data_IF_892153125007
#
_entry.id   IF_892153125007
#
_cell.length_a   1.000
_cell.length_b   1.000
_cell.length_c   1.000
_cell.angle_alpha   90.00
_cell.angle_beta   90.00
_cell.angle_gamma   90.00
#
_symmetry.space_group_name_H-M   'P 1'
#
loop_
_entity.id
_entity.type
_entity.pdbx_description
1 polymer ?
#
# COMPACT_ATOMS: atom_id res chain seq x y z
N UNK A 1 -1.61 -21.53 7.77
CA UNK A 1 -2.17 -22.25 6.18
C UNK A 1 -3.83 -21.69 6.54
N UNK A 2 -4.24 -21.70 4.80
CA UNK A 2 -5.42 -22.48 4.34
C UNK A 2 -5.26 -23.21 3.71
N UNK A 3 -5.86 -24.66 4.00
CA UNK A 3 -5.67 -26.09 3.72
C UNK A 3 -6.97 -26.25 2.52
N UNK A 4 -6.69 -26.13 1.48
CA UNK A 4 -7.38 -26.76 0.01
C UNK A 4 -6.85 -27.69 -0.49
N UNK A 5 -7.27 -28.78 -1.29
CA UNK A 5 -6.95 -30.21 -1.41
C UNK A 5 -6.08 -29.51 -2.80
N UNK A 6 -4.98 -30.88 -3.08
CA UNK A 6 -4.31 -31.31 -3.97
C UNK A 6 -5.06 -31.30 -5.33
N UNK A 7 -4.88 -30.14 -6.23
CA UNK A 7 -5.27 -31.26 -7.82
C UNK A 7 -3.79 -30.36 -8.39
N UNK A 8 -3.04 -30.94 -9.01
CA UNK A 8 -2.02 -30.59 -10.41
C UNK A 8 -2.19 -29.48 -10.87
N UNK A 9 -2.53 -28.42 -10.49
CA UNK A 9 -2.78 -27.20 -11.59
C UNK A 9 -1.06 -27.40 -12.15
N UNK A 10 -0.94 -26.45 -13.34
CA UNK A 10 0.29 -26.23 -13.96
C UNK A 10 0.74 -24.90 -13.30
N UNK A 11 1.84 -24.97 -13.26
CA UNK A 11 2.45 -23.50 -12.98
C UNK A 11 1.45 -22.13 -13.52
N UNK A 12 1.46 -21.87 -12.35
CA UNK A 12 0.52 -20.35 -12.93
C UNK A 12 1.24 -19.68 -13.38
N UNK A 13 1.51 -19.02 -14.63
CA UNK A 13 1.92 -18.30 -15.33
C UNK A 13 1.76 -16.95 -14.65
N UNK A 14 2.78 -16.49 -14.05
CA UNK A 14 3.28 -14.84 -13.84
C UNK A 14 2.80 -13.63 -14.14
N UNK A 15 1.57 -13.15 -14.41
CA UNK A 15 1.40 -12.09 -15.28
C UNK A 15 1.16 -11.00 -13.83
N UNK A 16 2.20 -9.47 -14.09
CA UNK A 16 1.71 -8.49 -13.46
C UNK A 16 0.45 -8.03 -13.73
N UNK A 17 -0.19 -7.70 -12.60
CA UNK A 17 -1.39 -6.50 -12.77
C UNK A 17 -0.72 -5.68 -13.73
N UNK A 18 -1.67 -5.23 -14.15
CA UNK A 18 -0.73 -4.05 -15.36
C UNK A 18 -1.66 -2.49 -14.62
N UNK A 19 -0.65 -1.41 -14.60
CA UNK A 19 -1.90 -0.30 -14.35
C UNK A 19 -2.75 -0.03 -14.99
N UNK A 20 -3.85 0.87 -14.67
CA UNK A 20 -5.01 1.10 -15.36
C UNK A 20 -5.45 2.60 -15.11
N UNK A 21 -5.19 3.58 -16.03
CA UNK A 21 -5.58 4.77 -16.06
C UNK A 21 -7.24 4.90 -15.53
N UNK A 22 -7.84 5.86 -14.84
CA UNK A 22 -9.09 6.42 -14.39
C UNK A 22 -9.54 6.33 -15.83
N UNK A 23 -11.38 5.57 -16.00
CA UNK A 23 -12.03 6.00 -16.67
C UNK A 23 -12.68 7.32 -17.26
N UNK A 24 -11.82 7.89 -18.62
CA UNK A 24 -12.40 9.01 -19.17
C UNK A 24 -13.80 10.02 -18.83
N UNK A 25 -13.71 10.55 -17.59
CA UNK A 25 -15.07 11.37 -17.26
C UNK A 25 -14.52 12.80 -18.24
N UNK A 26 -14.98 13.09 -19.19
CA UNK A 26 -15.14 14.54 -19.66
C UNK A 26 -14.77 16.00 -19.04
N UNK A 27 -13.57 15.77 -18.81
CA UNK A 27 -13.00 17.05 -17.70
C UNK A 27 -11.27 16.97 -18.00
N UNK A 28 -11.02 18.34 -18.74
CA UNK A 28 -9.46 18.82 -18.61
C UNK A 28 -9.00 19.05 -17.55
N UNK A 29 -7.86 18.22 -17.28
CA UNK A 29 -7.17 18.67 -16.01
C UNK A 29 -6.14 18.71 -16.11
N UNK A 30 -5.39 19.70 -15.54
CA UNK A 30 -4.25 20.35 -16.13
C UNK A 30 -2.86 19.39 -15.63
N UNK A 31 -2.10 19.67 -16.49
CA UNK A 31 -0.59 18.72 -16.56
C UNK A 31 0.50 19.65 -15.62
N UNK A 32 0.41 19.05 -14.34
CA UNK A 32 1.71 18.67 -13.38
C UNK A 32 1.04 18.08 -12.10
N UNK A 33 1.72 18.24 -11.15
CA UNK A 33 2.70 17.56 -10.45
C UNK A 33 3.23 16.16 -9.87
N UNK A 34 3.33 14.99 -10.64
CA UNK A 34 4.11 13.90 -10.02
C UNK A 34 3.27 13.30 -9.24
N UNK A 35 1.80 13.77 -9.08
CA UNK A 35 0.78 13.18 -8.03
C UNK A 35 0.11 11.95 -8.86
N UNK A 36 0.35 10.73 -7.78
CA UNK A 36 -1.03 9.67 -8.57
C UNK A 36 -2.14 9.53 -7.88
N UNK A 37 -3.20 9.95 -8.81
CA UNK A 37 -4.05 9.53 -8.38
C UNK A 37 -4.78 8.61 -7.49
N UNK A 38 -4.08 7.73 -7.12
CA UNK A 38 -4.04 6.37 -6.43
C UNK A 38 -3.66 6.35 -5.17
N UNK A 39 -3.16 7.13 -4.85
CA UNK A 39 -2.30 7.41 -3.82
C UNK A 39 -3.36 8.15 -2.75
N UNK A 40 -2.78 7.70 -1.62
CA UNK A 40 -4.43 8.38 -0.63
C UNK A 40 -3.74 8.70 0.84
N UNK A 41 -4.55 9.18 1.77
CA UNK A 41 -4.16 9.36 3.16
C UNK A 41 -5.19 7.76 3.64
N UNK A 42 -4.52 7.78 4.45
CA UNK A 42 -5.20 6.79 5.24
C UNK A 42 -5.57 6.98 6.73
N UNK A 43 -6.85 6.88 7.22
CA UNK A 43 -7.48 7.26 8.31
C UNK A 43 -8.03 5.82 9.15
N UNK A 44 -7.62 5.85 10.16
CA UNK A 44 -8.22 4.94 11.19
C UNK A 44 -8.16 4.48 13.03
N UNK A 45 -8.95 3.99 13.65
CA UNK A 45 -8.79 3.81 14.93
C UNK A 45 -8.77 2.80 15.69
N UNK A 46 -7.38 2.86 16.27
CA UNK A 46 -6.92 1.75 17.34
C UNK A 46 -7.36 2.75 18.88
N UNK A 47 -8.46 1.66 19.56
CA UNK A 47 -8.21 1.69 20.87
C UNK A 47 -9.14 3.36 21.10
N UNK A 48 -9.50 3.30 20.27
CA UNK A 48 -10.40 5.18 20.42
C UNK A 48 -9.65 6.39 20.03
N UNK A 49 -8.07 5.87 19.81
CA UNK A 49 -7.77 6.81 18.83
C UNK A 49 -7.23 7.12 17.62
N UNK A 50 -7.55 8.06 17.43
CA UNK A 50 -7.20 7.96 16.01
C UNK A 50 -6.09 8.28 15.09
N UNK A 51 -5.60 7.77 13.98
CA UNK A 51 -4.26 7.30 13.53
C UNK A 51 -4.09 7.26 12.09
N UNK A 52 -2.81 7.97 11.11
CA UNK A 52 -2.84 7.97 9.82
C UNK A 52 -1.85 7.36 9.28
N UNK A 53 -2.27 6.36 8.03
CA UNK A 53 -1.35 5.87 7.24
C UNK A 53 -1.61 6.26 5.88
N UNK A 54 -0.95 5.76 5.08
CA UNK A 54 -1.35 5.92 3.53
C UNK A 54 -1.48 4.45 3.06
N UNK A 55 -1.71 4.69 1.54
CA UNK A 55 -2.08 3.54 1.24
C UNK A 55 -2.19 3.15 -0.89
N UNK A 56 -2.17 2.59 -1.17
CA UNK A 56 -2.70 2.76 -2.97
C UNK A 56 -3.71 1.84 -3.86
N UNK A 57 -4.27 2.21 -4.27
CA UNK A 57 -5.65 1.83 -5.19
C UNK A 57 -4.22 0.65 -6.52
N UNK A 58 -5.01 -0.53 -6.16
CA UNK A 58 -4.02 -1.70 -6.46
C UNK A 58 -4.96 -2.09 -8.07
N UNK A 59 -4.29 -2.37 -8.84
CA UNK A 59 -4.95 -3.65 -10.19
C UNK A 59 -5.75 -4.51 -9.86
N UNK A 60 -7.30 -4.69 -9.97
CA UNK A 60 -7.73 -6.26 -9.29
C UNK A 60 -9.14 -6.24 -9.99
N UNK A 61 -9.66 -7.49 -10.45
CA UNK A 61 -10.75 -7.56 -10.87
C UNK A 61 -11.97 -7.15 -10.63
N UNK A 62 -12.18 -6.98 -9.04
CA UNK A 62 -12.88 -6.22 -8.73
C UNK A 62 -13.05 -4.59 -8.60
N UNK A 63 -12.11 -4.23 -9.01
CA UNK A 63 -11.77 -2.96 -9.17
C UNK A 63 -11.43 -1.71 -7.92
N UNK A 64 -11.54 -2.58 -6.90
CA UNK A 64 -11.47 -2.36 -4.80
C UNK A 64 -10.71 -2.57 -4.45
N UNK A 65 -9.68 -2.90 -4.66
CA UNK A 65 -8.70 -3.03 -3.34
C UNK A 65 -7.61 -1.78 -3.66
N UNK A 66 -7.28 -1.79 -2.40
CA UNK A 66 -6.47 -0.79 -1.83
C UNK A 66 -4.75 -1.43 -1.28
N UNK A 67 -3.70 -1.55 -1.76
CA UNK A 67 -2.88 -2.00 -0.21
C UNK A 67 -1.97 -1.36 -0.07
N UNK A 68 -1.84 -1.34 1.46
CA UNK A 68 -1.12 -0.96 2.34
C UNK A 68 -0.33 -1.80 3.23
N UNK A 69 0.16 -0.78 4.75
CA UNK A 69 0.87 -2.49 5.29
C UNK A 69 -0.21 -2.89 6.93
N UNK A 70 0.50 -3.92 6.79
CA UNK A 70 -0.21 -5.06 7.88
C UNK A 70 -0.41 -4.19 8.84
N UNK A 71 0.28 -3.20 9.48
CA UNK A 71 0.14 -2.44 11.20
C UNK A 71 -0.89 -1.63 10.42
N UNK A 72 -1.29 -0.66 9.23
CA UNK A 72 -2.19 0.18 9.10
C UNK A 72 -3.58 -0.50 9.46
N UNK A 73 -3.68 -1.71 9.25
CA UNK A 73 -5.00 -2.94 9.94
C UNK A 73 -5.12 -3.52 10.53
N UNK A 74 -4.52 -3.86 11.14
CA UNK A 74 -4.03 -4.61 12.48
C UNK A 74 -3.30 -4.18 13.61
N UNK A 75 -3.60 -3.77 14.84
CA UNK A 75 -2.74 -3.45 15.72
C UNK A 75 -2.32 -4.78 16.41
N UNK A 76 -0.67 -4.89 16.85
CA UNK A 76 0.08 -6.32 17.20
C UNK A 76 -0.15 -5.63 19.13
N UNK A 77 -0.42 -4.22 19.07
CA UNK A 77 -0.19 -4.60 20.76
C UNK A 77 -1.94 -4.69 21.52
N UNK A 78 -3.04 -4.45 21.04
CA UNK A 78 -4.33 -5.10 21.24
C UNK A 78 -4.90 -6.58 20.59
N UNK A 79 -4.13 -6.71 19.71
CA UNK A 79 -4.32 -7.76 19.00
C UNK A 79 -5.44 -7.70 18.47
N UNK A 80 -5.89 -6.29 18.04
CA UNK A 80 -7.08 -6.78 17.44
C UNK A 80 -7.21 -6.04 15.73
N UNK A 81 -8.32 -5.74 15.13
CA UNK A 81 -8.09 -5.42 13.57
C UNK A 81 -8.41 -3.60 14.30
N UNK A 82 -8.27 -2.98 13.48
CA UNK A 82 -8.62 -1.40 13.43
C UNK A 82 -9.66 -1.19 13.15
N UNK A 83 -10.56 0.06 13.75
CA UNK A 83 -11.88 0.49 13.21
C UNK A 83 -12.02 1.90 12.52
N UNK A 84 -12.52 2.26 11.82
CA UNK A 84 -13.36 3.46 10.92
C UNK A 84 -12.15 3.74 9.82
N UNK A 85 -11.81 2.48 8.71
CA UNK A 85 -10.41 2.69 8.29
C UNK A 85 -11.51 3.56 7.30
N UNK A 86 -10.30 4.71 6.60
CA UNK A 86 -11.01 5.35 5.72
C UNK A 86 -9.79 5.82 4.91
N UNK A 87 -10.03 5.95 3.43
CA UNK A 87 -9.16 6.48 2.46
C UNK A 87 -9.42 7.15 1.26
N UNK A 88 -8.71 8.29 1.75
CA UNK A 88 -8.69 9.51 0.26
C UNK A 88 -7.72 9.11 -0.58
N UNK A 89 -8.19 9.06 -1.52
CA UNK A 89 -7.24 9.39 -2.81
C UNK A 89 -6.81 10.80 -3.13
N UNK A 90 -5.70 11.48 -3.39
CA UNK A 90 -5.34 12.36 -4.01
C UNK A 90 -5.71 13.60 -2.63
N UNK A 91 -5.61 13.44 -1.80
CA UNK A 91 -5.67 13.99 -0.59
C UNK A 91 -4.71 15.03 -0.41
N UNK A 92 -5.25 16.19 -0.25
CA UNK A 92 -4.20 17.55 -0.17
C UNK A 92 -5.02 18.88 0.42
N UNK A 93 -4.45 18.96 1.88
CA UNK A 93 -4.97 19.53 2.90
C UNK A 93 -6.30 19.78 3.61
N UNK A 94 -7.24 18.80 3.56
CA UNK A 94 -8.56 18.67 3.75
C UNK A 94 -9.10 18.42 3.01
N UNK A 95 -8.63 18.48 1.60
CA UNK A 95 -9.40 17.74 0.39
C UNK A 95 -9.29 16.55 0.22
N UNK A 96 -10.54 15.90 -0.26
CA UNK A 96 -11.09 14.92 -0.60
C UNK A 96 -11.55 14.91 -2.37
N UNK A 97 -10.68 15.18 -3.04
CA UNK A 97 -10.81 15.95 -4.51
C UNK A 97 -11.43 14.32 -5.60
N UNK A 98 -11.22 13.42 -4.82
CA UNK A 98 -11.66 11.61 -5.53
C UNK A 98 -12.59 10.82 -4.33
N UNK A 99 -13.56 11.69 -3.83
CA UNK A 99 -14.13 11.28 -2.66
C UNK A 99 -13.19 10.53 -1.45
N UNK A 100 -13.99 10.36 -0.46
CA UNK A 100 -13.72 9.50 1.08
C UNK A 100 -13.97 8.27 0.82
N UNK A 101 -13.49 7.16 1.25
CA UNK A 101 -13.74 6.00 0.55
C UNK A 101 -13.84 4.67 1.53
N UNK A 102 -14.39 4.23 2.19
CA UNK A 102 -14.74 3.62 3.47
C UNK A 102 -14.59 1.86 3.16
N UNK A 103 -13.26 1.42 4.10
CA UNK A 103 -12.99 -0.01 4.01
C UNK A 103 -13.96 -1.26 4.51
N UNK A 104 -14.44 -1.77 3.51
CA UNK A 104 -15.38 -3.11 4.03
C UNK A 104 -14.69 -4.29 4.27
N UNK A 105 -13.47 -4.34 3.87
CA UNK A 105 -12.74 -5.79 5.05
C UNK A 105 -11.19 -5.86 4.72
N UNK A 106 -10.42 -5.96 5.70
CA UNK A 106 -8.94 -6.30 5.87
C UNK A 106 -8.73 -7.07 5.80
N UNK A 107 -7.30 -7.38 5.14
CA UNK A 107 -6.46 -8.53 4.84
C UNK A 107 -5.22 -8.18 4.98
N UNK A 108 -4.63 -9.27 6.00
CA UNK A 108 -3.01 -9.36 6.39
C UNK A 108 -2.58 -10.68 6.50
N UNK A 109 -1.59 -11.04 6.20
CA UNK A 109 -1.03 -12.35 6.40
C UNK A 109 -0.66 -12.77 7.86
N UNK A 110 -1.74 -13.96 8.41
CA UNK A 110 -1.59 -14.60 9.76
C UNK A 110 -0.14 -14.48 10.20
N UNK A 111 0.89 -14.85 9.74
CA UNK A 111 2.09 -14.59 10.56
C UNK A 111 2.15 -13.13 10.86
N UNK A 112 1.88 -12.59 10.12
CA UNK A 112 1.58 -11.14 11.07
C UNK A 112 0.89 -10.67 12.22
N UNK A 113 -0.15 -11.14 12.07
CA UNK A 113 -0.97 -10.73 13.67
C UNK A 113 -0.38 -11.87 14.51
N UNK A 114 0.24 -13.07 14.60
CA UNK A 114 0.44 -14.06 15.17
C UNK A 114 1.84 -13.72 15.81
N UNK A 115 2.35 -12.71 15.15
CA UNK A 115 4.26 -12.19 15.82
C UNK A 115 3.63 -11.08 17.07
N UNK A 116 4.69 -11.35 17.69
CA UNK A 116 4.76 -10.56 18.94
C UNK A 116 4.88 -8.78 18.71
N UNK A 117 4.21 -8.02 19.26
CA UNK A 117 4.36 -6.37 19.32
C UNK A 117 5.54 -5.96 19.63
N UNK A 118 6.52 -6.79 19.94
CA UNK A 118 8.01 -6.51 20.43
C UNK A 118 9.14 -6.93 19.33
N UNK A 119 8.57 -7.93 18.40
CA UNK A 119 9.13 -8.48 17.18
C UNK A 119 8.30 -8.64 16.11
N UNK A 120 8.05 -7.55 15.30
CA UNK A 120 6.93 -7.88 14.92
C UNK A 120 7.60 -8.51 12.99
N UNK A 121 6.53 -9.68 12.29
CA UNK A 121 7.06 -10.24 11.51
C UNK A 121 7.12 -9.15 10.32
N UNK A 122 8.35 -8.27 9.96
CA UNK A 122 7.89 -7.21 9.01
C UNK A 122 8.42 -7.78 7.58
N UNK A 123 8.44 -8.77 7.36
CA UNK A 123 8.18 -9.73 6.28
C UNK A 123 6.72 -9.76 5.89
N UNK A 124 5.75 -9.80 6.30
CA UNK A 124 4.02 -9.82 6.52
C UNK A 124 3.52 -8.53 6.70
N UNK A 125 4.53 -7.66 7.06
CA UNK A 125 3.67 -5.85 7.24
C UNK A 125 3.33 -5.66 5.59
N UNK A 126 1.83 -6.09 5.10
CA UNK A 126 1.49 -5.51 3.88
C UNK A 126 0.25 -6.17 4.41
N UNK A 127 -0.65 -5.51 3.99
CA UNK A 127 -2.25 -5.23 4.16
C UNK A 127 -2.62 -5.27 2.70
N UNK A 128 -4.44 -5.89 2.17
CA UNK A 128 -5.22 -5.17 1.50
C UNK A 128 -6.22 -4.92 2.16
N UNK A 129 -7.04 -4.17 1.29
CA UNK A 129 -8.46 -3.50 1.95
C UNK A 129 -8.92 -3.87 1.03
N UNK A 130 -10.18 -3.92 0.81
CA UNK A 130 -11.29 -4.17 -0.05
C UNK A 130 -12.39 -2.81 0.52
N UNK A 131 -12.24 -1.97 -0.82
CA UNK A 131 -12.96 -0.60 -0.55
C UNK A 131 -14.86 -1.27 -1.03
N UNK A 132 -15.61 -0.13 -0.20
CA UNK A 132 -17.41 -0.06 -0.54
C UNK A 132 -17.04 0.85 -1.75
N UNK A 133 -18.45 0.69 -2.68
CA UNK A 133 -18.50 1.44 -3.49
C UNK A 133 -18.86 2.84 -3.09
N UNK A 134 -18.67 3.82 -3.99
CA UNK A 134 -19.25 5.09 -3.71
C UNK A 134 -20.76 5.63 -3.45
N UNK A 135 -21.09 6.20 -2.85
CA UNK A 135 -22.57 6.66 -3.42
C UNK A 135 -23.45 6.58 -4.84
N UNK A 136 -22.58 6.54 -5.52
CA UNK A 136 -22.91 6.84 -7.20
C UNK A 136 -22.41 5.00 -7.47
N UNK A 137 -22.46 4.20 -6.68
CA UNK A 137 -22.44 2.47 -7.16
C UNK A 137 -20.75 2.78 -7.72
N UNK A 138 -19.92 3.70 -8.11
CA UNK A 138 -18.61 3.45 -8.87
C UNK A 138 -17.74 2.67 -7.67
N UNK A 139 -16.83 2.34 -8.79
CA UNK A 139 -15.73 1.29 -7.36
C UNK A 139 -14.45 2.31 -7.67
N UNK A 140 -13.77 2.45 -6.29
CA UNK A 140 -12.64 2.91 -6.94
C UNK A 140 -11.52 3.25 -7.39
N UNK A 141 -11.09 2.12 -8.21
CA UNK A 141 -10.43 2.50 -9.79
C UNK A 141 -11.01 2.49 -10.68
N UNK A 142 -12.30 2.99 -10.81
CA UNK A 142 -12.84 3.63 -11.87
C UNK A 142 -12.59 5.11 -11.80
N UNK A 143 -12.93 5.38 -10.41
CA UNK A 143 -12.65 6.93 -10.62
C UNK A 143 -11.11 7.36 -10.09
N UNK A 144 -9.97 6.66 -9.75
CA UNK A 144 -8.76 7.28 -9.39
C UNK A 144 -7.73 6.12 -10.30
N UNK A 145 -8.05 5.35 -11.56
CA UNK A 145 -7.45 4.42 -11.67
C UNK A 145 -6.40 3.45 -10.84
N UNK A 146 -5.40 2.20 -11.15
CA UNK A 146 -5.15 1.91 -10.08
C UNK A 146 -3.61 1.37 -10.89
N UNK A 147 -2.65 1.60 -9.49
CA UNK A 147 -1.05 0.62 -9.93
C UNK A 147 -1.10 -0.48 -10.49
N UNK A 148 -0.52 -0.93 -11.18
CA UNK A 148 -0.14 -2.63 -11.10
C UNK A 148 0.94 -2.55 -9.98
N UNK A 149 1.00 -4.23 -9.95
CA UNK A 149 1.93 -4.94 -8.78
C UNK A 149 2.33 -5.86 -9.06
N UNK A 150 3.73 -5.96 -8.96
CA UNK A 150 4.83 -7.03 -9.17
C UNK A 150 5.25 -7.62 -7.91
N UNK A 151 5.26 -9.25 -8.09
CA UNK A 151 5.69 -10.08 -7.03
C UNK A 151 6.61 -10.84 -7.78
N UNK A 152 7.51 -11.31 -6.69
CA UNK A 152 9.15 -11.74 -6.93
C UNK A 152 9.52 -11.01 -8.02
N UNK A 153 9.94 -9.97 -8.15
CA UNK A 153 10.43 -8.95 -9.09
C UNK A 153 11.65 -8.32 -8.33
N UNK A 154 12.25 -7.59 -9.32
CA UNK A 154 14.00 -7.42 -9.64
C UNK A 154 13.92 -6.51 -8.50
N UNK A 155 15.21 -6.64 -7.40
CA UNK A 155 15.72 -5.91 -6.00
C UNK A 155 16.24 -4.80 -6.64
N UNK A 156 16.90 -4.00 -5.98
CA UNK A 156 17.30 -2.59 -5.80
C UNK A 156 17.00 -1.99 -7.59
N UNK A 157 15.65 -1.60 -7.20
CA UNK A 157 15.47 -1.13 -8.76
C UNK A 157 15.42 0.83 -8.32
N UNK A 158 15.24 1.38 -9.15
CA UNK A 158 14.93 2.95 -8.75
C UNK A 158 13.47 3.20 -9.09
N UNK A 159 12.73 3.62 -7.50
CA UNK A 159 11.82 3.18 -6.97
C UNK A 159 11.46 4.47 -6.47
N UNK A 160 10.19 4.81 -6.21
CA UNK A 160 9.20 6.13 -5.88
C UNK A 160 8.71 5.65 -5.10
N UNK A 161 9.06 6.10 -3.70
CA UNK A 161 8.00 5.87 -2.30
C UNK A 161 7.28 6.94 -1.99
N UNK A 162 6.07 6.51 -2.41
CA UNK A 162 4.68 8.02 -1.76
C UNK A 162 4.76 8.23 -0.57
N UNK A 163 3.61 9.00 0.03
CA UNK A 163 2.68 8.75 1.67
C UNK A 163 2.56 10.26 2.08
N UNK A 164 2.15 10.03 3.04
CA UNK A 164 1.55 11.29 4.00
C UNK A 164 2.18 11.62 5.56
N UNK A 165 3.41 11.95 5.38
CA UNK A 165 3.96 11.44 6.38
C UNK A 165 4.15 12.54 7.81
N UNK A 166 3.56 12.65 8.77
CA UNK A 166 3.08 13.01 9.74
C UNK A 166 4.43 14.82 9.89
N UNK A 167 5.37 14.16 9.73
CA UNK A 167 6.82 15.34 10.22
C UNK A 167 6.50 16.23 9.18
N UNK A 168 5.89 16.06 7.82
CA UNK A 168 6.08 16.77 6.96
C UNK A 168 4.80 17.55 6.68
N UNK A 169 4.43 18.95 6.93
CA UNK A 169 2.95 19.65 7.18
C UNK A 169 2.02 18.74 7.91
N UNK A 170 2.61 17.81 8.73
CA UNK A 170 1.19 17.19 9.92
C UNK A 170 0.34 16.30 8.60
N UNK A 171 1.20 15.70 7.71
CA UNK A 171 0.81 14.54 6.57
C UNK A 171 -0.71 15.28 5.98
N UNK A 172 -0.35 16.82 5.84
CA UNK A 172 -1.61 17.50 5.38
C UNK A 172 -1.42 17.32 3.63
N UNK A 173 0.03 17.06 2.76
CA UNK A 173 0.78 16.93 1.78
C UNK A 173 0.72 15.54 1.35
N UNK A 174 0.68 14.92 0.42
CA UNK A 174 1.80 13.51 -0.04
C UNK A 174 3.08 14.35 -0.74
N UNK A 175 3.99 13.38 -0.06
CA UNK A 175 5.42 13.24 0.14
C UNK A 175 5.66 12.54 -0.90
N UNK A 176 6.88 12.19 -1.21
CA UNK A 176 7.92 11.63 -2.20
C UNK A 176 9.39 11.63 -1.25
N UNK A 177 9.66 10.09 -1.79
CA UNK A 177 11.48 9.83 -2.17
C UNK A 177 11.31 8.88 -2.94
N UNK A 178 12.59 9.30 -3.47
CA UNK A 178 12.91 9.02 -5.12
C UNK A 178 14.70 8.59 -4.71
N UNK A 179 14.82 7.15 -4.96
CA UNK A 179 16.25 6.30 -5.19
C UNK A 179 16.12 5.08 -5.65
N UNK A 180 17.19 3.98 -5.79
CA UNK A 180 17.42 2.97 -5.83
C UNK A 180 17.22 2.19 -4.46
N UNK A 181 16.67 0.92 -4.53
CA UNK A 181 16.42 0.55 -3.59
C UNK A 181 18.00 0.06 -2.97
N UNK A 182 17.68 -0.94 -1.80
CA UNK A 182 19.40 -1.05 -1.01
C UNK A 182 18.86 -2.51 -0.42
N UNK A 183 20.15 -3.38 -0.55
CA UNK A 183 19.77 -4.31 0.80
C UNK A 183 19.15 -3.50 1.89
N UNK A 184 18.22 -4.52 2.87
CA UNK A 184 18.02 -3.93 4.11
C UNK A 184 18.49 -3.09 4.52
N UNK A 185 18.26 -1.76 5.27
CA UNK A 185 19.46 -1.21 6.16
C UNK A 185 19.29 -1.22 7.51
N UNK A 186 18.45 -2.26 7.69
CA UNK A 186 18.49 -2.57 9.01
C UNK A 186 18.12 -3.50 9.31
N UNK A 187 18.97 -4.68 10.21
CA UNK A 187 18.90 -6.04 9.70
C UNK A 187 17.75 -6.39 11.82
N UNK A 188 17.18 -6.70 10.99
CA UNK A 188 16.02 -7.80 11.90
C UNK A 188 16.21 -9.05 11.11
N UNK A 189 16.36 -10.09 12.34
CA UNK A 189 16.91 -11.84 12.13
C UNK A 189 15.72 -11.80 11.00
N UNK A 190 15.98 -12.68 9.90
CA UNK A 190 15.42 -12.91 9.29
C UNK A 190 14.43 -11.82 8.43
N UNK A 191 14.26 -10.71 8.12
CA UNK A 191 14.20 -9.71 6.82
C UNK A 191 14.49 -9.82 6.20
N UNK A 192 14.15 -10.10 5.24
CA UNK A 192 14.40 -10.30 3.80
C UNK A 192 14.33 -8.91 3.04
N UNK A 193 13.28 -8.13 3.27
CA UNK A 193 12.68 -6.89 2.54
C UNK A 193 14.02 -5.73 1.82
N UNK A 194 13.79 -4.55 1.75
CA UNK A 194 14.58 -3.84 1.09
C UNK A 194 14.50 -2.50 1.80
N UNK A 195 15.59 -1.37 1.77
CA UNK A 195 15.59 -0.21 2.52
C UNK A 195 15.46 1.06 1.41
N UNK A 196 15.68 1.74 1.61
CA UNK A 196 15.08 3.48 0.79
C UNK A 196 16.00 4.75 1.42
N UNK A 197 16.80 5.12 1.15
CA UNK A 197 16.56 6.54 1.70
C UNK A 197 15.64 7.17 1.52
N UNK A 198 14.87 7.71 2.96
CA UNK A 198 13.79 8.59 2.76
C UNK A 198 14.26 8.96 4.46
N UNK A 199 13.54 10.31 4.20
CA UNK A 199 13.09 10.98 5.50
C UNK A 199 11.74 11.21 5.91
N UNK A 200 10.68 10.41 5.33
CA UNK A 200 9.38 10.05 5.72
C UNK A 200 9.10 9.63 6.85
N UNK A 201 8.22 9.98 7.80
CA UNK A 201 7.96 9.56 9.38
C UNK A 201 6.95 8.42 9.36
N UNK A 202 6.16 8.33 10.67
CA UNK A 202 5.38 8.14 11.20
C UNK A 202 3.91 8.65 10.08
N UNK A 203 2.79 7.82 9.42
CA UNK A 203 1.63 8.87 8.49
C UNK A 203 1.96 8.01 7.19
N UNK A 204 3.51 8.05 6.95
CA UNK A 204 3.57 7.53 5.44
C UNK A 204 3.53 5.68 5.03
N UNK A 205 3.54 5.24 6.11
CA UNK A 205 3.60 3.70 6.52
C UNK A 205 2.19 3.09 5.60
N UNK A 206 2.15 2.28 5.03
CA UNK A 206 1.73 1.21 3.63
C UNK A 206 1.74 2.46 2.31
N UNK A 207 1.64 3.45 2.56
CA UNK A 207 2.40 3.99 0.87
C UNK A 207 3.10 3.40 0.10
N UNK A 208 3.04 3.35 -1.42
CA UNK A 208 3.40 2.47 -2.21
C UNK A 208 4.95 2.99 -2.59
N UNK A 209 6.07 2.07 -3.21
CA UNK A 209 7.05 1.81 -3.98
C UNK A 209 6.83 1.57 -5.09
N UNK A 210 6.92 2.47 -6.27
CA UNK A 210 6.74 2.16 -7.19
C UNK A 210 7.72 2.49 -8.16
N UNK A 211 7.93 0.83 -9.34
CA UNK A 211 8.84 0.95 -10.57
C UNK A 211 8.59 0.97 -11.35
N UNK A 212 9.55 1.68 -12.53
CA UNK A 212 8.71 1.75 -13.89
C UNK A 212 7.60 3.35 -13.95
N UNK A 213 7.89 3.90 -12.79
CA UNK A 213 6.62 5.06 -13.01
C UNK A 213 6.98 6.15 -13.88
N UNK A 214 6.13 6.49 -14.65
CA UNK A 214 5.42 7.61 -16.06
C UNK A 214 4.75 8.38 -14.81
N UNK A 215 5.57 9.64 -14.76
CA UNK A 215 5.19 10.69 -13.93
C UNK A 215 4.21 11.54 -14.45
N UNK A 216 3.92 11.42 -16.28
CA UNK A 216 3.19 12.08 -16.99
C UNK A 216 1.83 11.60 -16.91
N UNK A 217 1.36 10.35 -16.52
CA UNK A 217 0.11 9.90 -15.96
C UNK A 217 0.07 9.24 -14.64
N UNK A 218 1.06 8.79 -14.13
CA UNK A 218 1.02 9.01 -12.49
C UNK A 218 0.95 7.35 -12.34
N UNK A 219 1.17 6.19 -13.09
CA UNK A 219 1.19 5.12 -13.36
C UNK A 219 2.88 4.34 -13.28
N UNK A 220 2.61 3.27 -12.18
CA UNK A 220 3.58 2.05 -12.60
C UNK A 220 3.07 0.70 -11.71
N UNK A 221 4.56 0.12 -11.27
CA UNK A 221 4.55 -1.44 -10.27
C UNK A 221 5.06 -1.20 -8.95
N UNK A 222 3.90 -1.26 -8.24
CA UNK A 222 3.74 -1.46 -7.08
C UNK A 222 4.90 -2.44 -6.64
N UNK A 223 5.85 -2.49 -5.79
CA UNK A 223 6.80 -3.86 -5.48
C UNK A 223 7.07 -3.67 -3.78
N UNK A 224 6.35 -3.00 -2.85
CA UNK A 224 6.54 -2.75 -1.87
C UNK A 224 5.66 -1.41 -0.99
N UNK A 225 5.35 -1.87 -0.08
CA UNK A 225 5.21 -0.53 0.63
C UNK A 225 5.82 0.04 2.08
N UNK A 226 5.46 1.45 2.44
CA UNK A 226 6.45 1.61 3.68
C UNK A 226 6.09 1.27 4.61
N UNK A 227 7.09 0.61 5.25
CA UNK A 227 6.42 -0.83 6.47
C UNK A 227 7.10 -0.07 7.62
N UNK A 228 8.59 0.01 7.99
CA UNK A 228 9.17 0.78 8.87
C UNK A 228 10.25 1.69 8.90
N UNK A 229 10.41 2.63 9.69
CA UNK A 229 11.96 3.26 10.18
C UNK A 229 13.14 2.62 10.90
N UNK A 230 13.96 3.21 11.00
CA UNK A 230 15.25 2.52 11.70
C UNK A 230 15.96 3.60 12.67
N UNK A 231 16.18 3.44 13.79
CA UNK A 231 16.18 4.30 14.58
C UNK A 231 17.62 4.46 14.80
N UNK A 232 18.77 3.14 14.75
CA UNK A 232 20.18 3.68 14.28
C UNK A 232 20.40 4.08 12.84
N UNK A 233 19.68 4.46 12.00
CA UNK A 233 20.24 5.07 10.92
C UNK A 233 18.56 5.96 10.07
N UNK A 234 18.80 6.97 10.74
CA UNK A 234 17.63 7.85 10.40
C UNK A 234 17.76 8.17 8.92
N UNK A 235 16.60 8.75 8.28
CA UNK A 235 16.29 9.14 7.07
C UNK A 235 16.41 7.31 5.90
N UNK A 236 15.82 6.74 6.53
CA UNK A 236 15.75 5.10 6.15
C UNK A 236 14.28 4.31 6.19
N UNK A 237 13.96 4.02 5.06
CA UNK A 237 12.48 3.53 5.70
C UNK A 237 12.77 2.30 4.59
N UNK A 238 11.97 1.15 5.26
CA UNK A 238 12.01 -0.32 4.89
C UNK A 238 10.62 -0.73 4.26
N UNK A 239 11.06 -1.53 3.50
CA UNK A 239 9.59 -2.07 2.38
C UNK A 239 9.89 -3.69 2.39
N UNK A 240 8.41 -4.09 2.69
CA UNK A 240 8.64 -5.83 2.68
C UNK A 240 9.07 -6.34 1.55
N UNK A 241 9.53 -7.43 1.18
CA UNK A 241 9.71 -7.89 -0.45
C UNK A 241 8.17 -8.54 -0.95
N UNK A 242 7.39 -7.93 -1.56
CA UNK A 242 6.55 -8.49 -2.40
C UNK A 242 6.92 -10.34 -2.89
N UNK A 243 7.03 -11.38 -2.28
CA UNK A 243 7.13 -12.80 -2.32
C UNK A 243 5.98 -13.81 -2.75
N UNK A 244 5.78 -14.26 -2.97
CA UNK A 244 4.76 -15.69 -3.46
C UNK A 244 3.91 -15.69 -2.37
N UNK A 245 4.18 -15.66 -0.95
CA UNK A 245 3.44 -15.35 0.10
C UNK A 245 2.86 -13.95 0.31
N UNK A 246 2.78 -12.83 -0.20
CA UNK A 246 2.16 -11.87 -0.25
C UNK A 246 1.39 -11.55 -1.94
N UNK A 247 1.88 -12.07 -2.95
CA UNK A 247 0.59 -12.65 -3.79
C UNK A 247 -0.21 -13.40 -3.45
N UNK A 248 0.26 -14.54 -2.51
CA UNK A 248 -1.15 -15.26 -2.09
C UNK A 248 -2.17 -14.36 -1.66
N UNK A 249 -1.72 -13.48 -0.46
CA UNK A 249 -3.08 -12.04 -0.23
C UNK A 249 -3.52 -11.57 -0.78
N UNK A 250 -2.69 -11.59 -1.83
CA UNK A 250 -3.31 -10.64 -2.95
C UNK A 250 -4.54 -11.61 -4.38
N UNK A 251 -3.96 -12.23 -4.43
CA UNK A 251 -4.86 -13.32 -4.85
C UNK A 251 -5.59 -13.79 -4.00
N UNK A 252 -6.27 -14.11 -2.91
CA UNK A 252 -7.48 -14.06 -2.16
C UNK A 252 -7.99 -12.96 -1.93
N UNK A 253 -7.83 -11.67 -2.25
CA UNK A 253 -8.33 -10.35 -2.20
C UNK A 253 -9.09 -9.83 -3.21
N UNK A 254 -8.70 -10.22 -4.88
CA UNK A 254 -8.18 -9.29 -5.74
C UNK A 254 -9.78 -9.42 -6.11
N UNK A 255 -10.43 -10.48 -5.80
CA UNK A 255 -12.31 -10.59 -7.19
C UNK A 255 -13.17 -10.08 -5.96
N UNK A 256 -12.56 -9.91 -4.18
CA UNK A 256 -13.82 -9.67 -3.85
C UNK A 256 -14.78 -7.68 -3.53
N UNK A 257 -16.21 -8.39 -3.10
CA UNK A 257 -16.89 -7.12 -3.62
C UNK A 257 -16.97 -6.50 -1.89
#
# INVERSE_FOLDING_TARGET
>A
MPIVPNVDEPPTIIHPSHPVSPRLQRRLISASNQATKTVGKVYFTVAGVNYICSGSVVTAPSNRLVTTAAHCVYDLATKSWVSNWIFIPDYDVGAAPLNSWVGKSLWLLTSYSSSSSSAPNWNADVGFVVINPNSNSQSIAQVTGSQGILFNGARYQLTYSFGYPANIAKGEIMSACIGRTLAPLCTYTGYNGQGLRCGMEGGCSGGPWIVNFNSSIGLGYIISVNSFGCGLYPYTLQGPYFDSTIQSLYDATKTLL
#
